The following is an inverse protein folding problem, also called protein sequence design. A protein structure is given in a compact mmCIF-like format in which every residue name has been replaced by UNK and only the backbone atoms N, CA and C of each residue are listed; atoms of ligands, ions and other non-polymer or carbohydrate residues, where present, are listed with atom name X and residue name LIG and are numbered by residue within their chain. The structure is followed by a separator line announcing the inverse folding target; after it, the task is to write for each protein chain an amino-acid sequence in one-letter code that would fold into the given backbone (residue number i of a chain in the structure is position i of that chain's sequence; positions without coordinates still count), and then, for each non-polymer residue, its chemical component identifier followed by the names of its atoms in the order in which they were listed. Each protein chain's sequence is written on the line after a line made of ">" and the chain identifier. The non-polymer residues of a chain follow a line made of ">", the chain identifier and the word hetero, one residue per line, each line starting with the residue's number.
data_IF_846685073644
#
_entry.id   IF_846685073644
#
_cell.length_a   1.000
_cell.length_b   1.000
_cell.length_c   1.000
_cell.angle_alpha   90.00
_cell.angle_beta   90.00
_cell.angle_gamma   90.00
#
_symmetry.space_group_name_H-M   'P 1'
#
loop_
_entity.id
_entity.type
_entity.pdbx_description
1 polymer ?
#
# COMPACT_ATOMS: atom_id res chain seq x y z
N UNK A 1 4.11 -7.45 -13.14
CA UNK A 1 5.43 -6.72 -13.87
C UNK A 1 5.77 -5.54 -12.87
N UNK A 2 7.06 -5.64 -12.35
CA UNK A 2 7.26 -4.30 -11.33
C UNK A 2 8.48 -3.97 -12.30
N UNK A 3 8.39 -2.55 -12.36
CA UNK A 3 8.94 -1.20 -13.00
C UNK A 3 10.26 -0.66 -11.52
N UNK A 4 11.42 -1.26 -11.52
CA UNK A 4 12.31 -1.17 -10.37
C UNK A 4 12.23 0.55 -10.70
N UNK A 5 12.50 1.00 -11.73
CA UNK A 5 13.02 2.98 -11.97
C UNK A 5 12.32 3.57 -11.10
N UNK A 6 11.45 3.50 -10.96
CA UNK A 6 9.73 3.94 -10.51
C UNK A 6 9.30 3.39 -9.05
N UNK A 7 9.92 2.64 -8.42
CA UNK A 7 9.66 2.41 -7.21
C UNK A 7 10.04 2.70 -6.26
N UNK A 8 9.78 3.53 -5.39
CA UNK A 8 9.81 4.74 -4.20
C UNK A 8 9.54 3.73 -3.10
N UNK A 9 10.07 2.79 -2.73
CA UNK A 9 10.17 1.83 -1.13
C UNK A 9 10.24 2.57 0.13
N UNK A 10 11.24 3.85 -0.41
CA UNK A 10 11.72 4.75 0.35
C UNK A 10 10.43 5.50 0.84
N UNK A 11 9.70 5.91 0.01
CA UNK A 11 8.48 7.49 0.31
C UNK A 11 8.30 7.11 1.63
N UNK A 12 7.59 5.49 1.84
CA UNK A 12 6.71 5.25 3.32
C UNK A 12 8.05 5.67 4.83
N UNK A 13 9.03 5.08 4.53
CA UNK A 13 9.84 4.62 5.53
C UNK A 13 9.83 5.98 6.50
N UNK A 14 9.87 7.52 6.31
CA UNK A 14 9.49 8.54 6.72
C UNK A 14 8.37 8.57 7.92
N UNK A 15 7.35 8.54 7.03
CA UNK A 15 6.18 8.64 7.68
C UNK A 15 5.78 7.01 8.28
N UNK A 16 6.02 5.99 8.30
CA UNK A 16 6.02 5.13 9.22
C UNK A 16 6.75 5.06 10.62
N UNK A 17 8.44 5.79 10.03
CA UNK A 17 9.00 5.94 11.54
C UNK A 17 8.28 7.10 12.46
N UNK A 18 7.26 7.62 12.26
CA UNK A 18 6.36 8.72 12.96
C UNK A 18 5.58 7.98 14.67
N UNK A 19 6.24 8.36 15.85
CA UNK A 19 5.36 7.84 16.67
C UNK A 19 3.90 7.83 17.03
N UNK A 20 3.34 8.66 15.78
CA UNK A 20 1.61 8.83 15.58
C UNK A 20 1.46 8.22 14.68
N UNK A 21 1.98 7.33 13.59
CA UNK A 21 1.63 6.30 12.93
C UNK A 21 1.66 4.65 13.50
N UNK A 22 2.30 4.73 14.74
CA UNK A 22 2.51 3.31 15.22
C UNK A 22 0.83 2.47 15.09
N UNK A 23 -0.33 3.47 15.57
CA UNK A 23 -1.72 2.63 15.26
C UNK A 23 -2.14 1.93 14.36
N UNK A 24 -1.38 2.47 12.89
CA UNK A 24 -1.51 2.15 12.14
C UNK A 24 -0.81 0.62 11.90
N UNK A 25 0.01 0.27 12.49
CA UNK A 25 0.93 -0.59 12.22
C UNK A 25 0.40 -2.19 11.43
N UNK A 26 -1.01 -2.40 12.60
CA UNK A 26 -1.54 -3.58 12.68
C UNK A 26 -2.28 -3.79 11.74
N UNK A 27 -2.78 -2.74 11.27
CA UNK A 27 -3.43 -2.57 9.85
C UNK A 27 -2.68 -2.66 8.86
N UNK A 28 -1.93 -2.50 9.08
CA UNK A 28 -0.75 -2.31 7.80
C UNK A 28 0.41 -3.86 7.75
N UNK A 29 -0.23 -4.52 8.65
CA UNK A 29 0.94 -6.08 8.79
C UNK A 29 2.05 -5.88 9.12
N UNK A 30 2.55 -4.33 9.86
CA UNK A 30 3.91 -4.71 9.87
C UNK A 30 4.28 -5.20 11.30
N UNK A 31 3.52 -5.23 12.40
CA UNK A 31 3.79 -5.85 13.56
C UNK A 31 4.70 -7.36 13.53
N UNK A 32 3.91 -8.39 12.95
CA UNK A 32 4.61 -9.21 12.36
C UNK A 32 6.21 -9.90 11.93
N UNK A 33 6.67 -8.55 11.68
CA UNK A 33 8.02 -8.38 10.58
C UNK A 33 9.28 -8.10 11.81
N UNK A 34 8.94 -7.12 12.43
CA UNK A 34 10.29 -7.07 13.33
C UNK A 34 9.56 -6.96 14.86
N UNK A 35 9.60 -7.81 15.56
CA UNK A 35 9.31 -7.93 16.81
C UNK A 35 7.71 -6.82 18.11
N UNK A 36 6.80 -6.77 16.81
CA UNK A 36 5.76 -5.78 17.51
C UNK A 36 5.63 -4.20 16.74
N UNK A 37 5.07 -3.59 17.68
CA UNK A 37 4.39 -1.87 16.99
C UNK A 37 6.21 -1.17 17.26
N UNK A 38 6.32 -1.27 19.02
CA UNK A 38 7.39 -0.42 19.07
C UNK A 38 8.66 -0.86 18.29
N UNK A 39 9.28 -2.54 18.34
CA UNK A 39 10.28 -2.23 17.82
C UNK A 39 10.36 -2.13 16.56
N UNK A 40 9.18 -2.62 15.52
CA UNK A 40 9.49 -1.61 14.21
C UNK A 40 9.69 -0.23 14.20
N UNK A 41 8.91 0.40 14.92
CA UNK A 41 8.89 2.06 14.56
C UNK A 41 10.29 2.40 15.02
N UNK A 42 11.08 1.80 16.54
CA UNK A 42 12.18 1.99 16.41
C UNK A 42 13.40 1.71 15.14
N UNK A 43 13.05 0.71 14.96
CA UNK A 43 13.58 0.37 13.59
C UNK A 43 13.94 1.24 12.59
N UNK A 44 12.75 1.82 12.21
CA UNK A 44 12.32 2.74 11.27
C UNK A 44 12.79 3.74 11.60
N UNK A 45 12.88 4.31 13.19
CA UNK A 45 13.98 5.43 13.38
C UNK A 45 15.12 5.58 12.92
N UNK A 46 15.97 4.37 13.60
CA UNK A 46 17.06 4.06 13.10
C UNK A 46 17.93 4.01 11.67
N UNK A 47 16.92 3.63 11.07
CA UNK A 47 17.15 3.65 9.50
C UNK A 47 17.28 5.07 8.99
N UNK A 48 16.17 5.91 9.65
CA UNK A 48 16.19 7.30 9.24
C UNK A 48 17.46 8.33 10.20
N UNK A 49 17.84 7.70 10.96
CA UNK A 49 18.97 8.38 11.28
C UNK A 49 20.40 7.81 10.79
N UNK A 50 20.27 6.41 10.12
CA UNK A 50 21.30 5.90 9.60
C UNK A 50 21.84 6.47 8.21
N UNK A 51 20.34 6.89 7.52
CA UNK A 51 20.43 7.46 6.25
C UNK A 51 20.71 9.11 6.63
N UNK A 52 21.37 9.58 7.35
CA UNK A 52 21.34 11.39 7.97
C UNK A 52 20.10 12.21 7.57
N UNK A 53 19.37 11.63 8.05
CA UNK A 53 17.59 12.36 7.57
C UNK A 53 17.66 12.66 6.51
N UNK A 54 18.12 11.60 4.93
CA UNK A 54 17.75 12.09 3.64
C UNK A 54 16.48 12.12 3.58
N UNK A 55 16.20 13.44 2.90
CA UNK A 55 15.17 14.15 1.87
C UNK A 55 14.38 12.97 1.12
N UNK A 56 15.61 12.32 0.01
CA UNK A 56 14.78 11.44 -1.13
C UNK A 56 14.84 10.42 -0.71
N UNK A 57 13.62 9.54 -1.35
CA UNK A 57 13.10 7.98 -1.21
C UNK A 57 14.56 7.15 -1.82
N UNK A 58 15.11 7.39 -2.68
CA UNK A 58 16.37 6.54 -3.29
C UNK A 58 17.50 6.15 -1.98
N UNK A 59 17.87 7.23 -1.17
CA UNK A 59 18.96 7.30 -0.40
C UNK A 59 18.50 6.90 0.76
N UNK A 60 17.25 6.91 1.51
CA UNK A 60 16.50 6.36 2.31
C UNK A 60 15.71 4.85 2.39
N UNK A 61 15.70 4.20 0.72
CA UNK A 61 15.60 3.59 0.58
C UNK A 61 16.63 2.84 0.64
N UNK A 62 18.28 2.83 0.56
CA UNK A 62 19.75 2.31 0.40
C UNK A 62 20.08 1.96 1.83
N UNK A 63 19.82 3.33 2.40
CA UNK A 63 19.91 2.73 3.92
C UNK A 63 18.71 2.03 4.76
N UNK A 64 17.73 2.09 4.34
CA UNK A 64 17.22 0.64 4.48
C UNK A 64 17.61 -0.44 4.70
N UNK A 65 17.99 -0.79 3.22
CA UNK A 65 18.56 -2.16 2.65
C UNK A 65 19.86 -2.41 3.39
N UNK A 66 20.69 -1.29 3.40
CA UNK A 66 22.03 -1.61 4.16
C UNK A 66 21.88 -2.01 5.97
N UNK A 67 20.81 -0.94 6.50
CA UNK A 67 20.75 -1.34 7.86
C UNK A 67 19.79 -2.93 7.92
N UNK A 68 18.72 -3.09 7.21
CA UNK A 68 18.09 -4.07 7.39
C UNK A 68 18.72 -5.69 7.42
N UNK A 69 19.99 -5.08 6.59
CA UNK A 69 20.84 -6.28 6.52
C UNK A 69 21.52 -6.36 7.37
N UNK A 70 22.18 -5.59 8.20
CA UNK A 70 23.06 -5.56 9.23
C UNK A 70 22.52 -5.31 10.91
N UNK A 71 21.03 -5.15 10.86
CA UNK A 71 20.53 -4.84 12.31
C UNK A 71 20.07 -5.91 12.52
N UNK A 72 19.08 -7.24 11.77
CA UNK A 72 17.82 -8.11 11.48
C UNK A 72 18.31 -9.44 11.29
N UNK A 73 17.90 -10.51 11.74
CA UNK A 73 18.21 -12.03 10.99
C UNK A 73 17.49 -12.04 9.73
N UNK A 74 18.72 -12.77 8.66
CA UNK A 74 18.43 -12.78 7.37
C UNK A 74 16.82 -12.85 6.71
N UNK A 75 16.47 -13.93 7.61
CA UNK A 75 14.49 -13.68 7.19
C UNK A 75 14.15 -12.62 7.49
N UNK A 76 14.18 -11.84 9.00
CA UNK A 76 13.34 -10.74 9.14
C UNK A 76 13.77 -9.54 7.88
N UNK A 77 15.22 -9.20 7.83
CA UNK A 77 15.36 -8.72 7.23
C UNK A 77 14.97 -8.87 5.43
N UNK A 78 14.86 -9.67 4.93
CA UNK A 78 14.36 -10.31 3.52
C UNK A 78 13.23 -10.01 3.57
N UNK A 79 11.90 -10.38 4.99
CA UNK A 79 10.97 -10.23 5.33
C UNK A 79 10.11 -8.57 5.01
N UNK A 80 11.28 -7.42 5.30
CA UNK A 80 10.88 -6.35 5.99
C UNK A 80 10.83 -5.76 4.50
N UNK A 81 12.44 -5.90 3.77
CA UNK A 81 12.28 -5.54 2.45
C UNK A 81 11.30 -5.87 1.38
N UNK A 82 11.02 -6.97 1.72
CA UNK A 82 10.29 -7.39 0.67
C UNK A 82 8.69 -6.60 0.83
N UNK A 83 8.07 -6.37 2.16
CA UNK A 83 7.33 -5.76 2.44
C UNK A 83 7.22 -4.10 1.80
N UNK A 84 8.26 -3.65 2.25
CA UNK A 84 8.45 -2.25 1.54
C UNK A 84 8.78 -2.05 0.28
N UNK A 85 9.30 -3.22 -0.92
CA UNK A 85 9.53 -2.94 -1.83
C UNK A 85 7.99 -3.02 -2.76
N UNK A 86 7.39 -3.74 -1.82
CA UNK A 86 5.71 -3.95 -2.68
C UNK A 86 4.69 -2.73 -2.49
N UNK A 87 4.78 -2.26 -0.90
CA UNK A 87 3.94 -1.27 -0.82
C UNK A 87 3.87 -0.01 -1.40
N UNK A 88 2.30 0.20 -1.86
CA UNK A 88 1.71 0.81 -2.85
C UNK A 88 1.75 2.44 -1.84
N UNK A 89 2.34 3.28 -2.33
CA UNK A 89 1.88 4.73 -1.63
C UNK A 89 1.04 5.96 -2.60
N UNK A 90 1.22 5.99 -3.67
CA UNK A 90 -0.04 6.00 -3.90
C UNK A 90 0.17 7.66 -5.10
N UNK A 91 1.15 7.13 -5.57
CA UNK A 91 2.02 7.48 -6.71
C UNK A 91 2.74 6.04 -7.81
N UNK A 92 2.07 6.51 -8.86
CA UNK A 92 2.64 5.30 -9.81
C UNK A 92 4.61 5.84 -10.05
N UNK A 93 5.54 4.74 -10.48
CA UNK A 93 5.30 3.27 -11.16
C UNK A 93 5.75 2.18 -10.73
N UNK A 94 5.75 2.17 -9.20
CA UNK A 94 6.51 1.17 -8.46
C UNK A 94 6.00 -0.36 -8.62
N UNK A 95 4.45 -0.78 -8.79
CA UNK A 95 3.85 -1.73 -9.11
C UNK A 95 2.92 -1.21 -9.84
N UNK A 96 2.87 -0.69 -10.95
CA UNK A 96 1.20 -0.59 -11.60
C UNK A 96 0.30 -1.69 -11.38
N UNK A 97 0.68 -3.06 -11.40
CA UNK A 97 -0.56 -3.98 -11.44
C UNK A 97 -1.57 -3.69 -10.04
N UNK A 98 -0.41 -3.66 -8.99
CA UNK A 98 -1.08 -3.12 -7.70
C UNK A 98 -1.63 -1.66 -7.46
N UNK A 99 -1.26 -0.72 -7.83
CA UNK A 99 -2.19 0.39 -7.70
C UNK A 99 -3.49 -0.06 -9.03
N UNK A 100 -3.14 -0.35 -10.29
CA UNK A 100 -4.24 -0.47 -10.80
C UNK A 100 -5.28 -1.06 -10.48
N UNK A 101 -5.06 -2.64 -9.94
CA UNK A 101 -6.05 -3.63 -9.22
C UNK A 101 -6.24 -2.53 -8.11
N UNK A 102 -5.86 -2.05 -6.93
CA UNK A 102 -6.22 -1.49 -5.87
C UNK A 102 -7.41 -0.60 -5.79
N UNK A 103 -7.00 0.63 -7.33
CA UNK A 103 -7.76 1.64 -7.69
C UNK A 103 -9.50 1.39 -8.44
N UNK A 104 -9.33 0.26 -9.22
CA UNK A 104 -10.14 -0.17 -10.23
C UNK A 104 -10.88 -1.02 -8.83
N UNK A 105 -10.71 -2.01 -8.29
CA UNK A 105 -11.41 -2.55 -6.93
C UNK A 105 -12.29 -1.16 -6.28
N UNK A 106 -11.61 -1.10 -5.59
CA UNK A 106 -12.00 0.78 -4.98
C UNK A 106 -13.10 1.12 -5.54
N UNK A 107 -13.02 2.26 -7.00
CA UNK A 107 -14.49 2.27 -7.68
C UNK A 107 -15.38 1.35 -7.78
N UNK A 108 -15.04 -0.30 -8.17
CA UNK A 108 -15.85 -0.95 -8.15
C UNK A 108 -16.90 -1.54 -7.14
N UNK A 109 -16.31 -1.09 -5.93
CA UNK A 109 -17.29 -1.08 -4.80
C UNK A 109 -17.82 0.28 -4.21
N UNK A 110 -17.49 1.33 -5.37
CA UNK A 110 -18.30 2.67 -4.44
C UNK A 110 -18.90 2.72 -5.93
N UNK A 111 -19.11 2.59 -7.21
CA UNK A 111 -19.77 2.68 -8.61
C UNK A 111 -20.33 1.69 -9.14
N UNK A 112 -20.69 0.76 -8.63
CA UNK A 112 -21.55 -0.31 -9.51
C UNK A 112 -22.14 0.06 -10.50
N UNK A 113 -22.55 1.10 -10.87
CA UNK A 113 -23.27 1.33 -12.19
C UNK A 113 -22.09 1.85 -13.15
N UNK A 114 -21.14 1.99 -13.07
CA UNK A 114 -19.89 1.84 -14.17
C UNK A 114 -19.63 0.59 -14.53
N UNK A 115 -20.34 -0.46 -13.98
CA UNK A 115 -19.61 -1.82 -14.40
C UNK A 115 -20.27 -2.52 -15.52
N UNK A 116 -19.36 -3.38 -16.50
CA UNK A 116 -20.37 -4.13 -17.89
C UNK A 116 -20.63 -4.83 -17.43
N UNK A 117 -21.92 -5.15 -16.51
CA UNK A 117 -22.28 -6.43 -15.83
C UNK A 117 -22.74 -7.32 -17.20
N UNK A 118 -23.09 -6.79 -18.02
CA UNK A 118 -23.65 -7.25 -19.38
C UNK A 118 -23.04 -8.62 -20.16
N UNK A 119 -20.98 -8.15 -19.84
CA UNK A 119 -19.85 -9.11 -20.05
C UNK A 119 -19.97 -9.89 -19.23
N UNK A 120 -20.59 -10.59 -17.96
CA UNK A 120 -19.82 -11.74 -17.27
C UNK A 120 -21.50 -12.60 -16.96
N UNK A 121 -20.75 -13.36 -16.97
CA UNK A 121 -22.45 -14.54 -16.75
C UNK A 121 -22.82 -14.24 -15.09
N UNK A 122 -23.74 -15.08 -14.77
CA UNK A 122 -24.55 -14.60 -13.71
C UNK A 122 -23.29 -15.58 -12.28
N UNK A 123 -22.90 -16.91 -12.71
CA UNK A 123 -21.70 -17.41 -11.61
C UNK A 123 -20.61 -16.30 -11.54
N UNK A 124 -19.96 -15.45 -12.72
CA UNK A 124 -19.29 -14.57 -12.84
C UNK A 124 -18.74 -13.53 -12.02
N UNK A 125 -20.15 -13.18 -12.54
CA UNK A 125 -20.40 -11.75 -11.84
C UNK A 125 -20.21 -12.81 -9.85
N UNK A 126 -21.24 -13.05 -9.58
CA UNK A 126 -21.42 -13.66 -8.23
C UNK A 126 -19.52 -13.95 -7.49
N UNK A 127 -18.69 -14.36 -8.38
CA UNK A 127 -17.79 -14.79 -8.12
C UNK A 127 -16.81 -13.12 -7.38
N UNK A 128 -16.75 -12.57 -8.88
CA UNK A 128 -16.05 -11.37 -8.74
C UNK A 128 -16.64 -10.67 -7.44
N UNK A 129 -18.25 -10.34 -7.26
CA UNK A 129 -18.68 -9.49 -6.05
C UNK A 129 -18.27 -9.96 -4.73
N UNK A 130 -18.24 -11.16 -4.50
CA UNK A 130 -17.18 -12.34 -3.32
C UNK A 130 -16.55 -11.83 -2.92
N UNK A 131 -15.18 -11.51 -4.61
CA UNK A 131 -14.01 -11.09 -4.02
C UNK A 131 -13.80 -9.52 -3.55
N UNK A 132 -14.67 -8.91 -4.48
CA UNK A 132 -14.47 -7.42 -4.06
C UNK A 132 -14.86 -7.29 -2.84
N UNK A 133 -16.13 -7.92 -2.27
CA UNK A 133 -16.16 -6.99 -1.16
C UNK A 133 -15.24 -7.88 -0.07
N UNK A 134 -14.81 -9.42 -0.13
CA UNK A 134 -13.68 -9.55 0.42
C UNK A 134 -12.42 -8.44 0.83
N UNK A 135 -12.25 -8.46 -0.32
CA UNK A 135 -11.09 -6.79 -0.79
C UNK A 135 -11.84 -5.58 -0.03
N UNK A 136 -12.76 -5.20 0.34
CA UNK A 136 -13.70 -3.92 0.59
C UNK A 136 -13.38 -4.16 1.86
N UNK A 137 -13.74 -5.91 2.78
CA UNK A 137 -13.55 -6.00 4.23
C UNK A 137 -12.56 -5.83 4.79
N UNK A 138 -11.04 -6.41 3.94
CA UNK A 138 -9.73 -6.26 4.31
C UNK A 138 -9.32 -4.90 4.26
N UNK A 139 -9.23 -4.16 3.54
CA UNK A 139 -9.31 -2.53 3.29
C UNK A 139 -10.26 -2.10 4.78
N UNK A 140 -11.06 -1.81 4.71
CA UNK A 140 -11.70 -0.95 5.95
C UNK A 140 -11.11 0.58 5.77
N UNK A 141 -11.93 0.61 4.74
CA UNK A 141 -11.19 2.39 4.04
C UNK A 141 -11.70 3.07 5.04
N UNK A 142 -13.58 3.05 5.90
CA UNK A 142 -14.05 3.72 6.40
C UNK A 142 -12.92 3.68 7.70
N UNK A 143 -12.80 2.46 8.44
CA UNK A 143 -12.47 2.36 9.36
C UNK A 143 -10.65 2.81 9.53
N UNK A 144 -10.11 2.83 8.19
CA UNK A 144 -8.68 2.92 8.66
C UNK A 144 -8.70 4.47 8.36
N UNK A 145 -9.56 5.36 7.61
CA UNK A 145 -9.50 6.80 8.09
C UNK A 145 -9.77 7.32 9.15
N UNK A 146 -10.99 6.18 10.03
CA UNK A 146 -10.99 7.26 11.35
C UNK A 146 -9.82 7.07 12.24
N UNK A 147 -9.36 6.07 11.68
CA UNK A 147 -7.84 5.60 12.62
C UNK A 147 -7.10 7.28 12.21
N UNK A 148 -6.79 7.22 11.42
CA UNK A 148 -6.11 8.23 10.52
C UNK A 148 -6.63 10.21 11.16
N UNK A 149 -8.00 10.06 11.58
CA UNK A 149 -8.59 11.32 11.84
C UNK A 149 -8.47 11.22 13.79
N UNK A 150 -8.06 10.25 13.87
CA UNK A 150 -8.01 9.91 15.44
C UNK A 150 -6.48 10.33 15.65
N UNK A 151 -5.82 10.03 15.15
CA UNK A 151 -4.09 9.95 15.16
C UNK A 151 -4.21 11.82 14.90
N UNK A 152 -4.79 12.14 13.83
CA UNK A 152 -4.62 13.87 13.18
C UNK A 152 -4.88 14.56 14.42
N UNK A 153 -6.58 14.12 15.40
CA UNK A 153 -6.83 15.58 16.16
C UNK A 153 -6.26 15.12 17.59
N UNK A 154 -6.25 14.37 17.84
CA UNK A 154 -6.18 13.17 19.48
C UNK A 154 -4.74 12.91 19.70
N UNK A 155 -3.79 12.86 18.86
CA UNK A 155 -2.32 12.32 19.44
C UNK A 155 -1.40 13.18 18.88
N UNK A 156 -0.78 14.01 20.44
CA UNK A 156 -0.14 15.17 20.84
C UNK A 156 1.28 14.44 19.64
N UNK A 157 2.01 15.31 18.72
CA UNK A 157 3.66 15.08 18.17
C UNK A 157 4.17 14.63 19.19
N UNK A 158 5.21 14.16 19.13
CA UNK A 158 6.12 13.86 20.19
C UNK A 158 7.64 14.73 19.54
N UNK A 159 8.57 14.56 20.55
CA UNK A 159 9.57 15.46 19.46
C UNK A 159 10.58 14.51 18.72
N UNK A 160 10.44 13.25 18.38
CA UNK A 160 10.89 12.75 17.24
C UNK A 160 10.09 13.18 16.10
N UNK A 161 8.71 13.08 16.47
CA UNK A 161 7.71 13.59 15.14
C UNK A 161 7.96 15.00 14.68
N UNK A 162 7.81 15.85 15.66
CA UNK A 162 8.25 17.30 15.57
C UNK A 162 9.36 17.46 14.51
N UNK A 163 10.69 16.84 14.50
CA UNK A 163 12.10 16.71 13.98
C UNK A 163 12.03 16.26 12.90
N UNK A 164 10.79 15.22 12.31
CA UNK A 164 10.78 14.96 11.12
C UNK A 164 9.98 15.54 10.08
N UNK A 165 9.24 16.36 10.99
CA UNK A 165 7.99 17.44 10.32
C UNK A 165 9.08 18.82 9.82
N UNK A 166 10.08 18.80 10.61
CA UNK A 166 10.64 20.43 10.32
C UNK A 166 11.46 19.79 9.15
N UNK A 167 12.36 18.41 8.88
CA UNK A 167 12.89 18.38 8.12
C UNK A 167 11.98 17.40 6.60
N UNK A 168 11.10 16.98 6.66
CA UNK A 168 10.53 16.44 5.39
C UNK A 168 9.22 17.42 5.49
N UNK A 169 9.74 18.94 5.69
CA UNK A 169 8.20 19.45 5.10
C UNK A 169 6.51 19.39 5.41
N UNK A 170 6.42 18.33 6.17
CA UNK A 170 4.96 17.30 6.39
C UNK A 170 4.14 18.57 6.52
N UNK A 171 3.28 18.39 5.89
CA UNK A 171 1.81 19.41 5.85
C UNK A 171 0.64 18.49 6.78
N UNK A 172 0.61 18.21 8.28
CA UNK A 172 -0.45 17.29 8.50
C UNK A 172 -1.85 18.36 8.01
N UNK A 173 -2.57 17.74 7.79
CA UNK A 173 -4.38 18.38 7.32
C UNK A 173 -4.33 19.14 6.08
N UNK A 174 -3.18 19.36 5.30
CA UNK A 174 -3.44 19.75 3.89
C UNK A 174 -3.79 18.87 2.87
N UNK A 175 -5.70 18.47 2.63
CA UNK A 175 -5.58 17.74 1.34
C UNK A 175 -5.47 18.24 -0.17
N UNK A 176 -4.90 19.29 -0.23
CA UNK A 176 -4.64 20.34 -1.29
C UNK A 176 -3.01 20.21 -2.05
N UNK A 177 -2.34 20.12 -0.86
CA UNK A 177 -0.96 20.09 -0.93
C UNK A 177 0.18 19.02 -1.16
N UNK A 178 -0.97 17.65 -0.62
CA UNK A 178 -0.74 16.63 -1.22
C UNK A 178 0.34 15.66 0.14
N UNK A 179 1.08 16.73 0.89
CA UNK A 179 2.01 16.31 1.74
C UNK A 179 1.56 15.69 3.19
N UNK A 180 0.42 15.45 3.28
CA UNK A 180 -0.09 14.47 4.16
C UNK A 180 0.69 13.67 4.82
N UNK A 181 1.58 12.62 5.74
CA UNK A 181 1.87 11.43 5.49
C UNK A 181 1.59 10.27 6.09
N UNK A 182 0.05 10.92 6.57
CA UNK A 182 -0.79 9.85 6.92
C UNK A 182 -2.26 9.56 5.92
N UNK A 183 -1.88 10.32 4.81
CA UNK A 183 -2.56 10.10 3.92
C UNK A 183 -2.17 8.84 2.75
N UNK A 184 -0.57 8.84 2.47
CA UNK A 184 -0.27 8.62 1.87
C UNK A 184 0.03 7.03 2.30
N UNK A 185 -0.60 6.88 4.05
CA UNK A 185 -0.66 5.40 4.22
C UNK A 185 -2.05 4.31 3.79
N UNK A 186 -3.08 5.49 3.65
CA UNK A 186 -4.23 4.75 2.86
C UNK A 186 -3.55 4.14 1.86
N UNK A 187 -3.33 4.23 0.87
CA UNK A 187 -2.62 3.41 -0.27
C UNK A 187 -2.11 2.22 0.23
N UNK A 188 -1.18 2.36 0.93
CA UNK A 188 -0.40 0.86 1.24
C UNK A 188 -1.15 0.23 2.35
N UNK A 189 -2.59 0.36 2.88
CA UNK A 189 -3.65 -0.53 3.67
C UNK A 189 -4.33 -0.71 2.37
N UNK A 190 -4.84 -0.31 1.26
CA UNK A 190 -5.29 -0.87 0.15
C UNK A 190 -4.81 -1.84 -0.26
N UNK A 191 -3.26 -1.81 -0.96
CA UNK A 191 -2.43 -3.02 -1.28
C UNK A 191 -2.09 -3.83 -0.06
N UNK A 192 -2.35 -3.84 0.78
CA UNK A 192 -2.09 -4.86 1.82
C UNK A 192 -3.31 -5.71 1.94
N UNK A 193 -4.47 -4.81 1.80
CA UNK A 193 -5.80 -5.58 1.95
C UNK A 193 -5.82 -6.78 0.60
N UNK A 194 -5.63 -5.86 -0.42
CA UNK A 194 -5.62 -6.72 -1.58
C UNK A 194 -4.86 -7.79 -1.54
N UNK A 195 -3.26 -8.17 -0.87
CA UNK A 195 -2.78 -9.28 -0.51
C UNK A 195 -3.98 -10.23 0.26
N UNK A 196 -4.15 -9.76 1.46
CA UNK A 196 -4.96 -10.77 2.20
C UNK A 196 -6.20 -11.37 1.78
N UNK A 197 -7.00 -10.57 0.66
CA UNK A 197 -7.88 -10.78 -0.13
C UNK A 197 -7.83 -11.99 -1.27
N UNK A 198 -6.65 -11.68 -2.00
CA UNK A 198 -6.09 -13.07 -2.82
C UNK A 198 -5.90 -14.06 -2.20
N UNK A 199 -4.81 -14.06 -0.93
CA UNK A 199 -4.03 -15.23 -0.36
C UNK A 199 -5.59 -15.78 0.53
N UNK A 200 -6.59 -15.29 0.91
CA UNK A 200 -7.67 -15.63 1.44
C UNK A 200 -8.66 -16.60 0.57
N UNK A 201 -8.92 -15.58 -0.51
CA UNK A 201 -10.08 -15.79 -1.94
C UNK A 201 -9.88 -17.57 -2.43
N UNK A 202 -8.65 -18.05 -2.31
CA UNK A 202 -8.43 -19.44 -2.60
C UNK A 202 -8.99 -19.73 -3.92
N UNK A 203 -8.16 -18.83 -4.83
CA UNK A 203 -8.74 -18.90 -6.73
C UNK A 203 -8.37 -20.27 -7.02
N UNK A 204 -7.45 -21.17 -6.68
CA UNK A 204 -7.37 -22.54 -7.61
C UNK A 204 -8.55 -23.39 -6.96
N UNK A 205 -9.63 -22.78 -5.58
CA UNK A 205 -10.94 -23.90 -5.85
C UNK A 205 -12.24 -23.37 -6.91
N UNK A 206 -11.69 -21.81 -7.15
CA UNK A 206 -12.91 -21.39 -8.46
C UNK A 206 -11.82 -21.11 -9.99
N UNK A 207 -12.02 -22.20 -10.60
CA UNK A 207 -11.47 -22.35 -11.91
C UNK A 207 -12.72 -21.38 -13.04
N UNK A 208 -13.42 -21.37 -12.55
CA UNK A 208 -14.76 -20.25 -12.85
C UNK A 208 -14.78 -18.86 -12.37
N UNK A 209 -13.59 -18.12 -12.13
CA UNK A 209 -13.51 -17.25 -11.98
C UNK A 209 -12.93 -16.45 -13.09
N UNK A 210 -13.32 -15.15 -13.11
CA UNK A 210 -13.33 -14.66 -14.78
C UNK A 210 -12.03 -13.55 -14.85
N UNK A 211 -10.94 -14.29 -14.36
CA UNK A 211 -9.63 -13.44 -14.50
C UNK A 211 -9.35 -12.56 -15.76
N UNK A 212 -9.59 -12.98 -16.98
CA UNK A 212 -9.24 -12.21 -18.26
C UNK A 212 -10.29 -11.63 -18.54
N UNK A 213 -11.74 -11.62 -18.24
CA UNK A 213 -12.64 -10.78 -18.33
C UNK A 213 -12.38 -9.27 -17.97
N UNK A 214 -11.96 -9.79 -16.16
CA UNK A 214 -11.97 -8.66 -15.17
C UNK A 214 -11.07 -7.71 -15.73
N UNK A 215 -9.63 -9.09 -16.29
CA UNK A 215 -8.59 -7.93 -16.16
C UNK A 215 -8.64 -7.27 -17.58
N UNK A 216 -9.70 -7.24 -18.73
CA UNK A 216 -9.75 -6.65 -19.70
C UNK A 216 -10.45 -5.47 -19.27
N UNK A 217 -11.53 -5.51 -18.54
CA UNK A 217 -12.25 -4.49 -18.35
C UNK A 217 -11.32 -3.36 -17.34
N UNK A 218 -10.37 -3.58 -16.19
CA UNK A 218 -9.29 -2.88 -15.55
C UNK A 218 -8.64 -2.35 -16.94
N UNK A 219 -7.84 -2.97 -17.54
CA UNK A 219 -6.46 -2.45 -18.75
C UNK A 219 -7.64 -1.44 -19.07
N UNK A 220 -8.87 -1.48 -19.49
CA UNK A 220 -9.92 -0.12 -20.44
C UNK A 220 -9.25 1.28 -19.52
N UNK A 221 -9.34 0.68 -17.87
CA UNK A 221 -9.27 2.15 -16.45
C UNK A 221 -7.97 2.56 -17.08
N UNK A 222 -6.96 1.40 -16.70
CA UNK A 222 -5.42 1.71 -17.24
C UNK A 222 -5.30 2.72 -18.01
N UNK A 223 -5.40 2.27 -19.67
CA UNK A 223 -5.28 3.03 -20.74
C UNK A 223 -5.78 4.01 -20.55
N UNK A 224 -7.21 4.52 -19.59
CA UNK A 224 -7.51 6.31 -19.58
C UNK A 224 -6.31 7.20 -18.66
N UNK A 225 -5.21 6.67 -18.75
CA UNK A 225 -3.91 8.06 -18.22
C UNK A 225 -3.07 7.35 -17.15
N UNK A 226 -3.42 5.92 -16.21
CA UNK A 226 -2.83 5.56 -15.31
C UNK A 226 -1.59 4.34 -15.73
N UNK A 227 -1.22 3.82 -16.56
CA UNK A 227 -0.62 3.31 -17.27
C UNK A 227 0.34 3.89 -18.74
N UNK A 228 1.67 3.98 -18.61
CA UNK A 228 2.28 4.07 -19.76
C UNK A 228 1.45 3.03 -21.57
N UNK A 229 1.14 3.88 -22.29
CA UNK A 229 0.81 3.29 -23.62
C UNK A 229 1.16 2.00 -24.34
N UNK A 230 0.87 1.05 -24.55
CA UNK A 230 1.14 -0.44 -24.74
C UNK A 230 1.10 -1.61 -23.89
N UNK A 231 1.29 -1.22 -22.76
CA UNK A 231 1.17 -2.03 -21.64
C UNK A 231 0.64 -2.53 -21.14
N UNK A 232 0.54 -3.82 -21.13
CA UNK A 232 -0.22 -4.81 -20.52
C UNK A 232 -0.57 -4.54 -18.85
N UNK A 233 -1.56 -5.02 -18.69
CA UNK A 233 -1.97 -5.30 -16.70
C UNK A 233 -1.59 -6.61 -16.97
N UNK A 234 -0.83 -6.66 -15.83
CA UNK A 234 -0.90 -8.04 -15.38
C UNK A 234 -1.85 -8.62 -14.42
N UNK A 235 -2.29 -10.41 -14.44
CA UNK A 235 -3.51 -10.68 -13.82
C UNK A 235 -3.42 -10.20 -12.62
N UNK A 236 -4.32 -10.05 -11.73
CA UNK A 236 -4.67 -10.19 -10.34
C UNK A 236 -3.81 -11.12 -9.11
N UNK A 237 -3.35 -12.18 -9.85
CA UNK A 237 -2.40 -13.28 -8.92
C UNK A 237 -1.01 -12.70 -9.15
N UNK A 238 -1.12 -11.42 -10.08
CA UNK A 238 0.64 -11.17 -10.30
C UNK A 238 1.14 -10.06 -9.60
N UNK A 239 0.27 -9.51 -8.11
CA UNK A 239 0.36 -8.86 -7.83
C UNK A 239 0.46 -8.88 -6.13
N UNK A 240 0.97 -10.34 -6.33
CA UNK A 240 1.58 -11.19 -4.69
C UNK A 240 2.66 -11.82 -5.05
#
# INVERSE_FOLDING_TARGET
>A
MIYPEHNRPGDSIANLALDAAKPLYQKLGLVGLIGGADATNQFLKEVVEYSQFARFHGPLWKAMQDYAHAALPKDQAEAILAWFFTAYTGYHPANPNMSIWTYFLGIRAVRTELWPRDQFEPEEMKAEEAFTALFAAHEDAEGFMDMITDIQENTPLSQWDKKLHQINEFVYFDRAAGDDPFLKLKFVNSATALRRAIAEFDFPSKPGFPHEKLRAVAQLEADRGWMPEGVSLGTLLEVV
#
